data_IF_246195522552
#
_entry.id   IF_246195522552
#
_cell.length_a   1.000
_cell.length_b   1.000
_cell.length_c   1.000
_cell.angle_alpha   90.00
_cell.angle_beta   90.00
_cell.angle_gamma   90.00
#
_symmetry.space_group_name_H-M   'P 1'
#
loop_
_entity.id
_entity.type
_entity.pdbx_description
1 polymer ?
#
# COMPACT_ATOMS: atom_id res chain seq x y z
N UNK A 1 -12.65 -5.90 23.93
CA UNK A 1 -12.21 -4.80 23.07
C UNK A 1 -12.68 -3.83 24.57
N UNK A 2 -11.44 -2.94 25.39
CA UNK A 2 -11.52 -2.23 26.10
C UNK A 2 -12.19 -0.85 25.69
N UNK A 3 -13.18 -0.50 26.59
CA UNK A 3 -13.64 1.28 26.09
C UNK A 3 -12.34 2.04 25.99
N UNK A 4 -12.40 2.74 24.99
CA UNK A 4 -11.60 4.20 24.87
C UNK A 4 -12.83 5.06 25.15
N UNK A 5 -12.54 5.36 26.33
CA UNK A 5 -13.05 6.83 27.28
C UNK A 5 -12.42 7.87 26.40
N UNK A 6 -13.72 8.03 25.30
CA UNK A 6 -13.98 9.10 24.38
C UNK A 6 -13.63 10.66 24.59
N UNK A 7 -13.62 10.98 26.03
CA UNK A 7 -13.01 12.18 26.73
C UNK A 7 -11.42 12.33 26.00
N UNK A 8 -10.94 11.17 26.22
CA UNK A 8 -9.82 11.35 26.29
C UNK A 8 -9.01 11.33 24.85
N UNK A 9 -9.55 11.34 24.22
CA UNK A 9 -9.35 11.46 22.60
C UNK A 9 -9.92 12.80 21.73
N UNK A 10 -10.55 13.87 22.34
CA UNK A 10 -11.18 14.71 21.85
C UNK A 10 -10.10 15.73 21.30
N UNK A 11 -8.99 15.99 21.65
CA UNK A 11 -8.17 16.81 21.17
C UNK A 11 -6.94 16.18 20.01
N UNK A 12 -7.24 14.77 19.63
CA UNK A 12 -6.78 14.16 18.61
C UNK A 12 -7.81 14.14 16.91
N UNK A 13 -6.91 14.88 16.10
CA UNK A 13 -7.23 14.57 14.84
C UNK A 13 -6.98 13.29 14.10
N UNK A 14 -7.55 12.34 13.55
CA UNK A 14 -7.78 11.21 12.62
C UNK A 14 -7.63 11.10 11.29
N UNK A 15 -7.07 11.25 10.86
CA UNK A 15 -6.83 10.81 9.20
C UNK A 15 -6.55 9.59 8.44
N UNK A 16 -7.40 9.13 7.72
CA UNK A 16 -6.98 8.08 7.08
C UNK A 16 -7.09 7.64 5.50
N UNK A 17 -6.51 6.65 4.91
CA UNK A 17 -6.81 6.47 3.61
C UNK A 17 -7.73 5.04 3.25
N UNK A 18 -8.24 4.25 3.75
CA UNK A 18 -8.96 3.65 4.01
C UNK A 18 -10.52 4.05 4.47
N UNK A 19 -11.20 3.45 3.67
CA UNK A 19 -12.64 3.66 3.75
C UNK A 19 -13.08 2.66 4.86
N UNK A 20 -12.66 1.84 5.13
CA UNK A 20 -12.99 0.71 5.80
C UNK A 20 -12.67 1.58 7.34
N UNK A 21 -11.11 2.03 7.67
CA UNK A 21 -10.94 2.48 8.69
C UNK A 21 -12.12 3.83 8.43
N UNK A 22 -12.13 4.65 7.74
CA UNK A 22 -12.66 6.00 7.67
C UNK A 22 -14.24 5.96 8.30
N UNK A 23 -15.07 4.65 8.07
CA UNK A 23 -16.11 3.98 8.39
C UNK A 23 -16.11 3.72 10.00
N UNK A 24 -15.49 3.07 10.38
CA UNK A 24 -14.91 2.52 11.71
C UNK A 24 -14.49 3.61 12.59
N UNK A 25 -13.82 5.05 12.54
CA UNK A 25 -13.78 5.68 13.00
C UNK A 25 -14.80 6.90 13.14
N UNK A 26 -15.90 7.01 11.96
CA UNK A 26 -16.66 7.97 12.30
C UNK A 26 -18.04 6.90 13.16
N UNK A 27 -17.95 5.88 13.45
CA UNK A 27 -18.88 4.65 14.29
C UNK A 27 -18.64 5.01 15.83
N UNK A 28 -17.50 5.48 15.64
CA UNK A 28 -16.67 5.38 17.15
C UNK A 28 -16.66 6.43 17.63
N UNK A 29 -17.43 7.78 16.59
CA UNK A 29 -17.44 9.15 17.21
C UNK A 29 -16.12 9.96 17.21
N UNK A 30 -14.55 9.60 16.33
CA UNK A 30 -13.52 9.99 16.37
C UNK A 30 -13.56 11.49 15.56
N UNK A 31 -12.73 12.61 15.51
CA UNK A 31 -12.81 13.75 15.06
C UNK A 31 -11.82 13.54 13.89
N UNK A 32 -12.58 12.89 12.45
CA UNK A 32 -11.84 12.71 11.45
C UNK A 32 -11.60 13.99 11.01
N UNK A 33 -10.94 14.20 10.21
CA UNK A 33 -10.07 15.06 8.98
C UNK A 33 -9.71 14.72 7.80
N UNK A 34 -10.26 15.22 6.68
CA UNK A 34 -9.33 14.83 5.54
C UNK A 34 -8.21 14.89 5.15
N UNK A 35 -7.24 14.11 4.30
CA UNK A 35 -6.35 14.21 4.50
C UNK A 35 -5.56 15.10 2.99
N UNK A 36 -6.40 15.87 2.33
CA UNK A 36 -6.24 17.18 1.83
C UNK A 36 -6.07 18.17 2.76
N UNK A 37 -6.53 18.09 3.76
CA UNK A 37 -6.36 19.45 4.87
C UNK A 37 -4.92 19.24 5.80
N UNK A 38 -4.33 18.13 5.54
CA UNK A 38 -3.07 18.02 6.56
C UNK A 38 -1.51 17.77 5.68
N UNK A 39 -1.01 19.14 6.69
CA UNK A 39 0.81 18.95 6.24
C UNK A 39 1.23 18.04 6.73
N UNK A 40 0.73 17.84 7.96
CA UNK A 40 1.65 16.91 8.78
C UNK A 40 0.84 16.18 9.79
N UNK A 41 1.34 14.79 9.43
CA UNK A 41 0.53 13.80 10.49
C UNK A 41 2.03 13.49 11.66
N UNK A 42 1.30 13.48 12.86
CA UNK A 42 2.51 13.28 14.25
C UNK A 42 2.79 11.83 14.16
N UNK A 43 1.87 10.71 14.06
CA UNK A 43 2.00 9.15 14.31
C UNK A 43 1.26 8.88 13.28
N UNK A 44 1.70 7.80 12.15
CA UNK A 44 0.55 7.14 11.65
C UNK A 44 0.73 5.74 11.51
N UNK A 45 -0.08 5.05 11.81
CA UNK A 45 -0.14 3.40 12.05
C UNK A 45 -0.56 2.26 11.34
N UNK A 46 0.04 1.44 10.56
CA UNK A 46 0.19 0.63 10.03
C UNK A 46 0.14 -0.93 9.59
N UNK A 47 -0.01 -1.55 8.75
CA UNK A 47 0.33 -3.11 8.34
C UNK A 47 0.81 -3.08 7.82
N UNK A 48 1.54 -4.13 7.08
CA UNK A 48 2.20 -5.03 6.24
C UNK A 48 2.16 -6.47 6.27
N UNK A 49 2.34 -7.34 4.77
CA UNK A 49 2.44 -8.68 4.49
C UNK A 49 3.20 -9.24 4.77
N UNK A 50 4.86 -8.56 5.20
CA UNK A 50 5.75 -8.96 5.25
C UNK A 50 6.87 -7.72 5.59
N UNK A 51 7.18 -7.82 6.87
CA UNK A 51 8.47 -6.69 6.64
C UNK A 51 10.07 -7.26 7.57
N UNK A 52 11.35 -7.01 6.84
CA UNK A 52 12.56 -7.44 7.27
C UNK A 52 12.98 -6.54 8.03
N UNK A 53 14.36 -6.87 8.68
CA UNK A 53 14.98 -6.56 9.87
C UNK A 53 15.78 -4.83 9.19
N UNK A 54 15.88 -4.31 8.46
CA UNK A 54 15.88 -3.12 7.68
C UNK A 54 14.47 -1.90 7.37
N UNK A 55 13.68 -2.58 8.19
CA UNK A 55 11.90 -2.18 8.29
C UNK A 55 11.43 -2.05 6.54
N UNK A 56 12.21 -2.55 5.54
CA UNK A 56 11.17 -2.67 4.36
C UNK A 56 9.83 -3.29 4.55
N UNK A 57 9.08 -3.16 3.71
CA UNK A 57 7.97 -3.78 3.92
C UNK A 57 7.32 -3.97 2.46
N UNK A 58 6.30 -4.94 2.46
CA UNK A 58 5.32 -5.07 1.46
C UNK A 58 3.77 -5.20 2.03
N UNK A 59 3.01 -4.53 1.29
CA UNK A 59 2.18 -3.98 2.00
C UNK A 59 0.87 -4.18 0.21
N UNK A 60 0.17 -5.45 0.11
CA UNK A 60 -0.09 -5.74 -1.23
C UNK A 60 -1.58 -5.61 -1.19
N UNK A 61 -2.38 -6.40 -0.15
CA UNK A 61 -3.28 -6.65 -0.10
C UNK A 61 -4.79 -5.44 -0.20
N UNK A 62 -4.29 -4.42 0.00
CA UNK A 62 -5.50 -3.31 0.43
C UNK A 62 -5.64 -2.69 -0.89
N UNK A 63 -4.36 -2.85 -2.23
CA UNK A 63 -4.79 -1.82 -3.46
C UNK A 63 -4.89 -0.07 -2.96
N UNK A 64 -4.48 0.57 -1.78
CA UNK A 64 -4.84 1.96 -1.56
C UNK A 64 -3.21 2.27 -0.92
N UNK A 65 -1.58 1.31 -1.57
CA UNK A 65 -0.90 1.56 -1.61
C UNK A 65 -0.07 3.18 -2.10
N UNK A 66 -0.92 3.73 -2.98
CA UNK A 66 -0.20 5.04 -3.52
C UNK A 66 -0.87 6.18 -2.38
N UNK A 67 -1.69 5.43 -1.67
CA UNK A 67 -1.97 6.70 -0.45
C UNK A 67 -1.40 6.33 0.81
N UNK A 68 -1.15 5.11 0.87
CA UNK A 68 -0.44 4.71 2.02
C UNK A 68 0.64 5.35 1.99
N UNK A 69 1.42 5.87 0.75
CA UNK A 69 3.11 6.15 0.60
C UNK A 69 2.81 7.33 1.35
N UNK A 70 1.79 8.31 0.45
CA UNK A 70 1.62 9.61 0.27
C UNK A 70 1.02 10.27 1.90
N UNK A 71 0.56 8.89 2.79
CA UNK A 71 0.74 9.52 3.80
C UNK A 71 1.64 9.24 5.14
N UNK A 72 2.47 8.36 4.62
CA UNK A 72 3.74 7.73 4.92
C UNK A 72 4.59 9.47 4.35
N UNK A 73 4.35 9.51 3.76
CA UNK A 73 5.66 10.98 3.53
C UNK A 73 5.27 12.30 4.32
N UNK A 74 4.03 12.57 4.53
CA UNK A 74 3.60 13.39 5.32
C UNK A 74 3.91 13.34 7.01
N UNK A 75 4.21 11.89 7.25
CA UNK A 75 4.22 11.09 8.53
C UNK A 75 5.68 11.76 9.19
N UNK A 76 5.58 12.39 10.44
CA UNK A 76 6.97 12.45 11.30
C UNK A 76 7.12 10.99 12.36
N UNK A 77 6.44 10.04 12.49
CA UNK A 77 6.44 8.93 12.70
C UNK A 77 5.62 7.97 11.73
N UNK A 78 6.38 7.01 11.31
CA UNK A 78 5.63 5.78 10.47
C UNK A 78 5.32 4.48 11.17
N UNK A 79 4.53 4.02 11.70
CA UNK A 79 4.65 2.51 12.66
C UNK A 79 4.06 1.28 12.24
N UNK A 80 4.76 0.70 11.52
CA UNK A 80 4.37 -0.67 11.13
C UNK A 80 3.95 -1.32 12.21
N UNK A 81 2.48 -2.18 12.54
CA UNK A 81 2.19 -2.98 13.76
C UNK A 81 2.23 -4.22 13.20
N UNK A 82 3.00 -5.05 13.44
CA UNK A 82 2.94 -6.66 12.61
C UNK A 82 3.13 -7.52 13.66
N UNK A 83 2.76 -8.87 13.43
CA UNK A 83 2.88 -9.99 14.42
C UNK A 83 4.50 -10.72 13.63
N UNK A 84 5.03 -11.43 14.88
CA UNK A 84 6.39 -11.87 14.61
C UNK A 84 6.33 -12.89 12.99
N UNK A 85 5.51 -13.46 12.98
CA UNK A 85 5.18 -14.30 11.71
C UNK A 85 5.07 -13.70 10.37
N UNK A 86 5.05 -12.26 10.57
CA UNK A 86 5.15 -11.88 8.92
C UNK A 86 6.26 -11.17 8.91
N UNK A 87 7.48 -11.34 9.93
CA UNK A 87 9.44 -11.20 9.61
C UNK A 87 9.65 -11.87 8.46
N UNK A 88 10.08 -11.07 7.28
CA UNK A 88 10.30 -11.56 6.33
C UNK A 88 11.00 -12.77 6.36
N UNK A 89 10.89 -14.02 5.29
CA UNK A 89 11.67 -15.28 5.24
C UNK A 89 11.90 -15.63 3.81
N UNK A 90 12.67 -15.49 3.41
CA UNK A 90 13.12 -15.80 1.74
C UNK A 90 11.87 -16.45 0.95
N UNK A 91 11.38 -17.37 1.77
CA UNK A 91 10.31 -17.80 0.85
C UNK A 91 9.03 -17.34 0.86
N UNK A 92 8.98 -16.33 1.54
CA UNK A 92 7.55 -14.87 1.38
C UNK A 92 6.91 -14.73 0.46
N UNK A 93 8.27 -14.30 -0.72
CA UNK A 93 8.07 -13.83 -1.94
C UNK A 93 6.88 -14.31 -3.13
N UNK A 94 6.56 -15.64 -2.87
CA UNK A 94 4.96 -16.32 -3.39
C UNK A 94 3.78 -14.71 -3.07
N UNK A 95 3.82 -13.96 -2.32
CA UNK A 95 3.16 -12.24 -2.24
C UNK A 95 3.39 -11.76 -3.71
N UNK A 96 2.31 -11.56 -4.93
CA UNK A 96 2.37 -10.50 -5.58
C UNK A 96 2.75 -9.21 -5.12
N UNK A 97 3.33 -8.50 -5.84
CA UNK A 97 3.84 -7.28 -5.69
C UNK A 97 2.58 -6.42 -6.39
N UNK A 98 1.64 -5.61 -5.35
CA UNK A 98 0.67 -4.79 -6.09
C UNK A 98 1.20 -3.50 -6.86
N UNK A 99 0.28 -3.18 -7.96
CA UNK A 99 1.42 -1.53 -8.55
C UNK A 99 -0.67 -1.68 -8.99
N UNK A 100 -0.23 0.27 -9.01
CA UNK A 100 -1.25 1.10 -9.48
C UNK A 100 -0.87 1.36 -10.84
N UNK A 101 -1.24 1.51 -12.04
CA UNK A 101 -0.95 1.30 -13.39
C UNK A 101 -1.83 2.11 -13.50
N UNK A 102 -1.69 3.40 -14.60
CA UNK A 102 -2.67 4.31 -15.27
C UNK A 102 -3.56 2.87 -16.47
N UNK A 103 -4.73 3.39 -16.84
CA UNK A 103 -5.62 2.42 -17.34
C UNK A 103 -5.06 2.18 -19.00
N UNK A 104 -4.68 3.27 -19.70
CA UNK A 104 -3.99 3.20 -21.20
C UNK A 104 -2.50 2.40 -21.08
N UNK A 105 -2.12 2.19 -19.73
CA UNK A 105 -0.49 1.73 -20.07
C UNK A 105 -0.81 -0.10 -20.08
N UNK A 106 -1.83 -0.83 -19.60
CA UNK A 106 -1.64 -2.32 -19.66
C UNK A 106 -1.33 -3.06 -20.65
N UNK A 107 -0.95 -3.09 -22.08
CA UNK A 107 -0.06 -3.92 -23.08
C UNK A 107 1.38 -3.16 -22.91
N UNK A 108 1.84 -2.15 -22.73
CA UNK A 108 2.96 -1.39 -22.31
C UNK A 108 3.59 -2.01 -21.08
N UNK A 109 3.11 -2.23 -20.31
CA UNK A 109 3.48 -2.27 -18.88
C UNK A 109 3.61 -4.29 -18.82
N UNK A 110 2.56 -4.66 -19.52
CA UNK A 110 2.41 -5.92 -19.70
C UNK A 110 3.93 -6.29 -20.37
N UNK A 111 4.13 -6.01 -21.80
CA UNK A 111 5.27 -6.61 -22.52
C UNK A 111 6.26 -5.89 -21.80
N UNK A 112 6.57 -4.36 -21.06
CA UNK A 112 8.06 -4.51 -20.49
C UNK A 112 8.66 -5.54 -19.41
N UNK A 113 7.43 -6.32 -18.21
CA UNK A 113 7.33 -7.23 -17.58
C UNK A 113 8.01 -8.49 -18.04
N UNK A 114 7.54 -9.07 -19.38
CA UNK A 114 7.88 -10.11 -19.76
C UNK A 114 9.45 -10.29 -19.88
N UNK A 115 10.25 -9.01 -20.37
CA UNK A 115 11.23 -8.83 -20.17
C UNK A 115 12.28 -9.25 -18.95
N UNK A 116 11.78 -9.45 -17.86
CA UNK A 116 11.82 -9.79 -16.59
C UNK A 116 11.29 -11.17 -15.69
N UNK A 117 10.88 -11.71 -16.93
CA UNK A 117 10.46 -12.50 -16.25
C UNK A 117 9.29 -13.00 -15.12
N UNK A 118 8.56 -11.72 -15.19
CA UNK A 118 7.84 -11.58 -14.05
C UNK A 118 6.17 -11.32 -15.13
N UNK A 119 4.75 -11.76 -14.66
CA UNK A 119 3.56 -12.17 -14.57
C UNK A 119 3.20 -10.76 -14.75
N UNK A 120 2.12 -10.38 -15.25
CA UNK A 120 1.02 -9.70 -15.37
C UNK A 120 -0.25 -9.81 -15.29
N UNK A 121 -1.07 -9.55 -14.10
CA UNK A 121 -2.32 -9.85 -13.61
C UNK A 121 -3.05 -8.93 -13.27
N UNK A 122 -4.06 -8.76 -14.17
CA UNK A 122 -5.05 -7.45 -14.00
C UNK A 122 -5.80 -7.94 -12.78
N UNK A 123 -6.53 -6.89 -11.56
CA UNK A 123 -7.24 -7.36 -10.79
C UNK A 123 -8.46 -7.16 -10.98
N UNK A 124 -9.19 -8.26 -11.01
CA UNK A 124 -10.67 -7.95 -11.93
C UNK A 124 -11.62 -8.06 -10.21
N UNK A 125 -12.62 -7.62 -10.47
CA UNK A 125 -13.70 -7.47 -9.79
C UNK A 125 -15.19 -7.56 -10.72
N UNK A 126 -16.17 -8.56 -10.09
CA UNK A 126 -17.63 -8.21 -11.00
C UNK A 126 -17.35 -7.93 -12.60
N UNK A 127 -16.27 -8.96 -13.42
CA UNK A 127 -15.83 -9.19 -14.63
C UNK A 127 -15.18 -7.32 -15.26
N UNK A 128 -14.98 -6.73 -14.23
CA UNK A 128 -14.12 -5.31 -14.45
C UNK A 128 -13.19 -4.98 -13.73
N UNK A 129 -12.07 -4.52 -14.51
CA UNK A 129 -10.49 -3.82 -13.92
C UNK A 129 -11.37 -2.90 -12.42
N UNK A 130 -11.06 -3.61 -11.07
CA UNK A 130 -10.71 -2.85 -10.01
C UNK A 130 -9.95 -1.61 -10.44
N UNK A 131 -11.15 -0.56 -9.98
CA UNK A 131 -10.11 1.01 -9.69
C UNK A 131 -9.87 1.58 -8.56
N UNK A 132 -8.67 2.14 -8.52
CA UNK A 132 -8.22 3.37 -7.38
C UNK A 132 -8.77 4.41 -7.15
N UNK A 133 -8.92 4.96 -6.07
CA UNK A 133 -9.68 6.34 -6.07
C UNK A 133 -9.10 7.33 -7.00
N UNK A 134 -8.08 7.10 -7.81
CA UNK A 134 -7.72 8.08 -8.35
C UNK A 134 -8.02 7.16 -10.28
N UNK A 135 -9.03 6.78 -10.11
CA UNK A 135 -9.22 6.21 -11.53
C UNK A 135 -8.21 5.05 -12.17
N UNK A 136 -7.32 4.90 -11.52
CA UNK A 136 -6.23 3.73 -12.17
C UNK A 136 -6.46 2.65 -11.63
N UNK A 137 -5.59 1.08 -13.07
CA UNK A 137 -5.90 0.63 -12.48
C UNK A 137 -4.87 -0.64 -11.37
N UNK A 138 -5.64 -1.57 -10.29
CA UNK A 138 -4.85 -2.46 -10.04
C UNK A 138 -4.08 -3.94 -10.69
N UNK A 139 -2.94 -3.74 -10.55
CA UNK A 139 -2.22 -5.03 -11.13
C UNK A 139 -1.73 -6.01 -9.97
N UNK A 140 -1.40 -7.17 -10.46
CA UNK A 140 -0.42 -8.14 -8.97
C UNK A 140 0.40 -8.55 -10.24
N UNK A 141 1.66 -8.18 -9.79
CA UNK A 141 3.14 -8.50 -10.43
C UNK A 141 3.79 -9.76 -9.80
N UNK A 142 3.65 -11.29 -10.62
CA UNK A 142 4.97 -12.47 -9.78
C UNK A 142 5.83 -12.39 -10.58
N UNK A 143 6.86 -11.88 -9.07
CA UNK A 143 8.50 -11.68 -9.89
C UNK A 143 9.14 -13.46 -9.63
N UNK A 144 9.21 -14.15 -11.24
CA UNK A 144 9.43 -15.48 -10.88
C UNK A 144 11.04 -15.53 -10.84
N UNK A 145 12.25 -14.67 -10.90
CA UNK A 145 13.65 -14.33 -11.10
C UNK A 145 14.03 -14.56 -9.27
N UNK A 146 14.88 -14.95 -8.85
CA UNK A 146 15.42 -14.75 -7.20
C UNK A 146 16.10 -12.90 -7.10
N UNK A 147 15.17 -12.10 -7.47
CA UNK A 147 16.09 -10.52 -7.58
C UNK A 147 15.27 -10.34 -6.14
N UNK A 148 16.56 -9.50 -6.01
CA UNK A 148 16.41 -8.92 -4.80
C UNK A 148 15.06 -7.48 -4.69
N UNK A 149 14.45 -7.57 -3.34
CA UNK A 149 12.69 -6.77 -3.33
C UNK A 149 13.35 -5.30 -3.95
N UNK A 150 14.67 -4.55 -3.28
CA UNK A 150 15.44 -3.09 -4.08
C UNK A 150 15.44 -3.26 -5.31
N UNK A 151 16.45 -4.37 -5.82
CA UNK A 151 15.76 -4.50 -7.38
C UNK A 151 15.02 -3.87 -8.19
N UNK A 152 13.66 -4.98 -7.57
CA UNK A 152 12.29 -5.09 -8.30
C UNK A 152 11.28 -4.10 -8.24
N UNK A 153 11.94 -2.80 -7.07
CA UNK A 153 11.11 -1.76 -6.67
C UNK A 153 12.02 -0.80 -7.64
N UNK A 154 13.17 -0.47 -8.13
CA UNK A 154 14.02 0.35 -8.89
C UNK A 154 13.69 -0.19 -10.19
N UNK A 155 13.18 -1.38 -10.77
CA UNK A 155 12.66 -1.92 -12.39
C UNK A 155 11.18 -1.56 -12.46
N UNK A 156 10.47 -1.70 -11.12
CA UNK A 156 8.84 -1.09 -11.38
C UNK A 156 8.62 0.68 -11.18
N UNK A 157 9.80 0.74 -10.62
CA UNK A 157 9.59 2.65 -10.61
C UNK A 157 10.29 3.16 -11.91
N UNK A 158 11.01 2.58 -12.75
CA UNK A 158 11.35 2.99 -13.97
C UNK A 158 10.43 2.79 -15.08
N UNK A 159 9.25 2.45 -14.58
CA UNK A 159 8.55 1.55 -16.01
C UNK A 159 7.40 2.94 -15.71
N UNK A 160 7.40 3.61 -16.94
CA UNK A 160 6.50 4.75 -17.26
C UNK A 160 4.92 3.96 -17.56
N UNK A 161 3.80 4.99 -16.36
CA UNK A 161 2.85 4.36 -16.85
C UNK A 161 2.60 3.06 -15.54
N UNK A 162 3.26 2.69 -14.69
CA UNK A 162 3.43 2.56 -12.89
C UNK A 162 3.00 3.89 -12.29
N UNK A 163 2.17 4.05 -11.57
CA UNK A 163 2.17 4.88 -10.44
C UNK A 163 2.54 4.80 -8.99
N UNK A 164 3.03 3.61 -8.52
CA UNK A 164 3.04 3.21 -7.45
C UNK A 164 3.25 1.46 -7.13
N UNK A 165 3.73 1.17 -6.56
CA UNK A 165 4.10 -0.17 -6.37
C UNK A 165 4.05 -0.39 -4.95
N UNK A 166 3.59 -1.96 -4.42
CA UNK A 166 3.38 -2.12 -2.66
C UNK A 166 4.66 -2.42 -2.03
N UNK A 167 5.95 -1.96 -2.42
CA UNK A 167 7.28 -2.17 -1.24
C UNK A 167 7.04 -0.79 -1.15
N UNK A 168 7.47 -0.59 0.48
CA UNK A 168 7.56 0.29 1.27
C UNK A 168 9.32 0.45 1.90
N UNK A 169 10.18 1.12 1.52
CA UNK A 169 11.70 1.21 2.07
C UNK A 169 11.87 2.33 2.12
N UNK A 170 11.26 3.19 2.52
CA UNK A 170 11.16 4.65 3.38
C UNK A 170 10.57 5.07 4.37
#
# INVERSE_FOLDING_TARGET
MKSLEKSSLKHIRIVTVSNETKTLCEQMGLNLVEFEEVDQVDWTFDGCDWINRKFQALKTRGGIQTEEKMLAQVSKHYVLLVTKEKLYDHKKTELPICCEILPNSIKVIRKKLLNYNADFNLRISNNMPIKTRHGNYLIDVQWKNSDIPEYISTVLDSLVGIVSHSFFFE
#
